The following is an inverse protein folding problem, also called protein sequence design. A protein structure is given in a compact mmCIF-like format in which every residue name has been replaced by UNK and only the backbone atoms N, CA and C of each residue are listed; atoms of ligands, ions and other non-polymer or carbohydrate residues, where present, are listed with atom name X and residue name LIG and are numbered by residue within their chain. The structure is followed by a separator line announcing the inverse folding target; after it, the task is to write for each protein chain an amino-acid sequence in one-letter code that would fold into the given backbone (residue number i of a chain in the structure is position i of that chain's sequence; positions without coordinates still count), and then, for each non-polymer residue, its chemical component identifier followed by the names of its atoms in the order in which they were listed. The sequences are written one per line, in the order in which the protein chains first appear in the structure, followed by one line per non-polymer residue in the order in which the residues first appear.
data_IF_531846098122
#
_entry.id   IF_531846098122
#
_cell.length_a   1.000
_cell.length_b   1.000
_cell.length_c   1.000
_cell.angle_alpha   90.00
_cell.angle_beta   90.00
_cell.angle_gamma   90.00
#
_symmetry.space_group_name_H-M   'P 1'
#
loop_
_entity.id
_entity.type
_entity.pdbx_description
1 polymer ?
#
# COMPACT_ATOMS: atom_id res chain seq x y z
N UNK A 1 -13.93 -5.82 -11.01
CA UNK A 1 -12.69 -5.03 -11.21
C UNK A 1 -11.33 -6.04 -10.57
N UNK A 2 -10.37 -6.81 -11.25
CA UNK A 2 -10.12 -7.31 -10.17
C UNK A 2 -8.86 -6.15 -10.09
N UNK A 3 -7.76 -6.32 -9.09
CA UNK A 3 -6.83 -5.29 -8.50
C UNK A 3 -5.86 -6.57 -7.96
N UNK A 4 -4.77 -6.27 -8.51
CA UNK A 4 -3.27 -7.10 -7.96
C UNK A 4 -2.82 -6.01 -6.57
N UNK A 5 -2.55 -6.25 -5.75
CA UNK A 5 -1.28 -5.47 -4.62
C UNK A 5 -0.39 -6.58 -3.92
N UNK A 6 0.76 -5.63 -4.50
CA UNK A 6 2.06 -6.49 -3.92
C UNK A 6 2.40 -5.21 -2.80
N UNK A 7 2.67 -6.20 -1.80
CA UNK A 7 4.09 -5.49 -0.78
C UNK A 7 5.26 -6.11 -0.61
N UNK A 8 6.33 -5.79 -0.71
CA UNK A 8 7.41 -5.75 -0.66
C UNK A 8 8.00 -4.94 0.42
N UNK A 9 9.36 -5.92 1.11
CA UNK A 9 9.95 -5.28 1.79
C UNK A 9 11.49 -5.22 0.85
N UNK A 10 12.42 -3.38 0.96
CA UNK A 10 13.56 -3.37 0.36
C UNK A 10 14.43 -2.59 1.41
N UNK A 11 15.69 -3.39 1.14
CA UNK A 11 16.35 -2.75 1.92
C UNK A 11 17.22 -1.61 1.08
N UNK A 12 17.24 -0.23 1.39
CA UNK A 12 18.13 0.31 0.88
C UNK A 12 19.22 1.20 1.63
N UNK A 13 20.25 1.22 0.52
CA UNK A 13 21.50 1.71 1.78
C UNK A 13 20.99 2.65 1.95
N UNK A 14 21.90 3.80 2.82
CA UNK A 14 21.75 4.77 3.67
C UNK A 14 22.59 5.65 2.25
N UNK A 15 21.65 6.61 1.82
CA UNK A 15 22.50 7.31 0.70
C UNK A 15 23.63 8.67 0.93
N UNK A 16 24.08 8.52 2.11
CA UNK A 16 25.18 9.39 3.04
C UNK A 16 25.67 8.15 3.02
N UNK A 17 26.74 7.32 2.86
CA UNK A 17 27.88 6.29 3.25
C UNK A 17 29.03 7.34 4.56
N UNK A 18 28.31 6.90 5.77
CA UNK A 18 29.08 6.71 7.14
C UNK A 18 28.06 5.54 7.74
N UNK A 19 28.78 4.23 7.51
CA UNK A 19 28.75 3.20 8.80
C UNK A 19 29.78 3.97 9.86
N UNK A 20 29.00 4.97 10.70
CA UNK A 20 29.87 4.55 11.66
C UNK A 20 29.79 3.08 12.44
N UNK A 21 30.87 2.63 12.75
CA UNK A 21 30.50 1.14 13.21
C UNK A 21 29.89 0.91 14.56
N UNK A 22 28.37 0.74 14.86
CA UNK A 22 27.73 0.34 16.02
C UNK A 22 28.73 -0.54 16.34
N UNK A 23 29.49 -0.37 17.33
CA UNK A 23 29.54 -1.28 18.72
C UNK A 23 28.39 -1.39 19.34
N UNK A 24 27.97 -3.15 19.06
CA UNK A 24 27.17 -3.42 20.19
C UNK A 24 27.55 -3.21 21.47
N UNK A 25 26.90 -2.43 22.22
CA UNK A 25 27.14 -2.51 23.39
C UNK A 25 26.32 -3.61 24.27
N UNK A 26 27.29 -4.37 24.19
CA UNK A 26 26.95 -6.19 25.35
C UNK A 26 27.30 -4.98 26.47
N UNK A 27 26.03 -5.66 27.36
CA UNK A 27 26.09 -5.25 28.96
C UNK A 27 26.99 -5.95 29.34
N UNK A 28 28.34 -6.11 28.84
CA UNK A 28 29.42 -6.79 29.46
C UNK A 28 30.83 -6.19 28.43
N UNK A 29 31.53 -5.17 28.58
CA UNK A 29 32.51 -4.60 27.96
C UNK A 29 33.76 -5.60 27.47
N UNK A 30 33.44 -6.60 26.30
CA UNK A 30 34.27 -7.47 25.76
C UNK A 30 33.75 -7.41 24.32
N UNK A 31 34.89 -6.68 23.06
CA UNK A 31 34.85 -6.64 21.93
C UNK A 31 35.02 -8.27 21.19
N UNK A 32 34.10 -8.73 21.10
CA UNK A 32 34.43 -10.50 20.09
C UNK A 32 34.96 -9.98 18.48
N UNK A 33 36.21 -10.20 18.39
CA UNK A 33 36.72 -9.87 16.75
C UNK A 33 36.17 -10.99 16.22
N UNK A 34 36.00 -10.74 14.79
CA UNK A 34 35.33 -12.05 13.84
C UNK A 34 34.12 -11.73 13.31
N UNK A 35 33.06 -11.03 13.49
CA UNK A 35 31.94 -11.48 12.69
C UNK A 35 31.94 -10.20 11.58
N UNK A 36 31.91 -11.13 10.46
CA UNK A 36 32.08 -10.79 9.02
C UNK A 36 30.65 -9.51 8.70
N UNK A 37 30.85 -8.39 8.05
CA UNK A 37 29.51 -7.34 7.88
C UNK A 37 28.14 -8.45 7.11
N UNK A 38 28.17 -9.28 6.74
CA UNK A 38 27.30 -10.30 6.54
C UNK A 38 25.76 -10.54 7.17
N UNK A 39 26.66 -10.76 8.32
CA UNK A 39 25.48 -10.81 9.63
C UNK A 39 24.67 -9.86 10.45
N UNK A 40 24.96 -8.19 10.08
CA UNK A 40 24.29 -7.28 10.65
C UNK A 40 22.67 -7.52 10.14
N UNK A 41 22.89 -7.43 9.06
CA UNK A 41 21.56 -7.00 8.43
C UNK A 41 20.68 -8.07 8.85
N UNK A 42 21.07 -9.10 9.77
CA UNK A 42 20.31 -10.47 10.19
C UNK A 42 19.78 -10.13 11.42
N UNK A 43 19.88 -8.48 12.00
CA UNK A 43 19.38 -8.45 13.65
C UNK A 43 18.15 -7.15 13.30
N UNK A 44 18.17 -6.67 12.41
CA UNK A 44 17.52 -5.62 12.17
C UNK A 44 17.52 -5.29 10.51
N UNK A 45 15.88 -4.92 10.29
CA UNK A 45 15.36 -4.99 8.99
C UNK A 45 14.41 -5.31 8.34
N UNK A 46 13.82 -6.33 9.39
CA UNK A 46 12.29 -7.10 8.96
C UNK A 46 11.04 -6.48 9.08
N UNK A 47 9.96 -6.95 7.95
CA UNK A 47 8.35 -6.37 8.91
C UNK A 47 7.90 -7.42 9.38
N UNK A 48 7.29 -7.44 10.66
CA UNK A 48 6.37 -8.35 11.34
C UNK A 48 5.35 -8.07 11.79
N UNK A 49 4.24 -8.60 12.03
CA UNK A 49 2.94 -8.53 12.66
C UNK A 49 2.12 -7.45 11.48
N UNK A 50 1.85 -8.06 10.28
CA UNK A 50 1.73 -7.42 9.15
C UNK A 50 0.03 -7.72 9.21
N UNK A 51 -0.45 -6.55 8.81
CA UNK A 51 -2.07 -6.68 8.20
C UNK A 51 -2.42 -6.00 7.24
N UNK A 52 -2.73 -6.24 6.36
CA UNK A 52 -3.21 -5.46 5.36
C UNK A 52 -4.64 -5.56 5.23
N UNK A 53 -5.01 -4.32 4.75
CA UNK A 53 -6.18 -3.77 5.40
C UNK A 53 -6.89 -3.35 3.43
N UNK A 54 -7.93 -3.56 3.02
CA UNK A 54 -8.33 -3.13 2.20
C UNK A 54 -9.80 -2.62 2.49
N UNK A 55 -9.90 -0.97 1.69
CA UNK A 55 -10.99 -0.37 2.05
C UNK A 55 -11.43 0.41 0.75
N UNK A 56 -12.91 0.28 0.87
CA UNK A 56 -13.66 0.84 -0.40
C UNK A 56 -14.14 1.89 -0.55
N UNK A 57 -13.56 3.08 -1.50
CA UNK A 57 -13.94 4.32 -1.41
C UNK A 57 -15.05 4.74 -1.97
N UNK A 58 -15.81 5.63 -1.83
CA UNK A 58 -17.41 5.78 -2.40
C UNK A 58 -18.38 5.09 -2.07
N UNK A 59 -19.08 4.82 -3.00
CA UNK A 59 -19.95 3.63 -3.54
C UNK A 59 -19.37 1.97 -4.07
N UNK A 60 -17.73 1.94 -4.02
CA UNK A 60 -17.35 0.57 -4.59
C UNK A 60 -17.77 -0.29 -3.00
N UNK A 61 -17.77 -1.35 -3.65
CA UNK A 61 -17.34 -2.52 -2.47
C UNK A 61 -16.58 -4.00 -3.15
N UNK A 62 -15.86 -4.48 -1.81
CA UNK A 62 -14.98 -5.50 -2.34
C UNK A 62 -15.85 -7.13 -2.21
N UNK A 63 -15.79 -7.83 -3.36
CA UNK A 63 -17.01 -8.88 -3.43
C UNK A 63 -15.80 -9.89 -3.21
N UNK A 64 -14.60 -10.06 -3.64
CA UNK A 64 -13.48 -11.04 -2.86
C UNK A 64 -12.32 -10.84 -2.78
N UNK A 65 -11.35 -11.61 -1.57
CA UNK A 65 -10.08 -11.34 -1.88
C UNK A 65 -9.41 -12.35 -1.88
N UNK A 66 -8.24 -12.33 -2.36
CA UNK A 66 -7.78 -14.30 -2.68
C UNK A 66 -5.75 -13.47 -2.20
N UNK A 67 -5.63 -14.44 -1.47
CA UNK A 67 -4.40 -14.43 -0.48
C UNK A 67 -3.54 -15.58 -0.99
N UNK A 68 -2.22 -15.72 -1.00
CA UNK A 68 -1.30 -16.93 -1.33
C UNK A 68 -1.19 -18.00 -0.56
N UNK A 69 -1.29 -17.61 0.53
CA UNK A 69 -1.13 -17.95 2.26
C UNK A 69 -1.42 -17.70 2.76
N UNK A 70 -2.55 -18.25 3.65
CA UNK A 70 -3.10 -18.02 5.19
C UNK A 70 -3.12 -19.17 5.68
N UNK A 71 -1.98 -18.85 6.77
CA UNK A 71 -2.27 -17.13 7.41
C UNK A 71 -1.20 -16.12 6.46
N UNK A 72 -1.50 -14.60 6.28
CA UNK A 72 -0.32 -13.97 5.98
C UNK A 72 0.86 -14.51 6.73
N UNK A 73 1.87 -14.68 6.00
CA UNK A 73 2.93 -14.16 6.47
C UNK A 73 3.05 -13.51 7.72
N UNK A 74 3.77 -13.74 9.09
CA UNK A 74 3.95 -13.08 10.04
C UNK A 74 4.83 -12.13 10.43
N UNK A 75 6.36 -12.36 9.21
CA UNK A 75 7.14 -12.04 9.12
C UNK A 75 7.90 -11.60 7.14
N UNK A 76 7.87 -10.22 6.74
CA UNK A 76 8.47 -10.03 5.93
C UNK A 76 9.86 -9.68 5.91
N UNK A 77 10.98 -10.16 5.32
CA UNK A 77 12.31 -10.30 5.16
C UNK A 77 12.84 -9.44 3.66
N UNK A 78 13.56 -8.65 3.70
CA UNK A 78 13.65 -7.73 2.13
C UNK A 78 13.80 -8.90 1.62
N UNK A 79 13.53 -8.54 0.10
CA UNK A 79 13.34 -9.34 -0.69
C UNK A 79 12.22 -10.19 -0.92
N UNK A 80 11.99 -10.47 0.51
CA UNK A 80 10.36 -11.13 -0.10
C UNK A 80 9.06 -10.06 -0.38
N UNK A 81 7.87 -10.85 -0.79
CA UNK A 81 7.07 -10.31 -1.48
C UNK A 81 5.64 -10.98 -1.26
N UNK A 82 4.53 -10.12 -0.97
CA UNK A 82 3.31 -11.10 -0.94
C UNK A 82 2.19 -10.36 -1.78
N UNK A 83 1.74 -11.18 -2.12
CA UNK A 83 0.66 -10.51 -3.59
C UNK A 83 -0.71 -10.97 -2.29
N UNK A 84 -2.10 -9.73 -2.85
CA UNK A 84 -3.49 -10.09 -2.53
C UNK A 84 -3.84 -9.58 -3.53
N UNK A 85 -4.82 -9.90 -3.87
CA UNK A 85 -5.70 -10.30 -5.26
C UNK A 85 -7.06 -10.01 -4.80
N UNK A 86 -7.71 -8.66 -4.91
CA UNK A 86 -9.11 -8.34 -4.81
C UNK A 86 -9.59 -8.02 -5.89
N UNK A 87 -11.22 -8.49 -5.94
CA UNK A 87 -12.37 -8.81 -6.81
C UNK A 87 -13.28 -7.17 -6.35
N UNK A 88 -13.19 -5.52 -6.76
CA UNK A 88 -13.52 -4.95 -6.45
C UNK A 88 -14.70 -4.58 -7.35
N UNK A 89 -15.79 -4.39 -6.97
CA UNK A 89 -17.59 -3.70 -7.77
C UNK A 89 -17.33 -2.36 -7.80
N UNK A 90 -17.20 -1.76 -8.77
CA UNK A 90 -16.97 -0.43 -9.24
C UNK A 90 -18.76 0.46 -9.79
N UNK A 91 -18.84 0.97 -8.91
CA UNK A 91 -20.07 1.92 -9.29
C UNK A 91 -19.60 2.92 -9.85
N UNK A 92 -19.62 3.21 -11.67
CA UNK A 92 -19.58 4.45 -12.23
C UNK A 92 -20.96 4.92 -12.06
N UNK A 93 -20.80 6.01 -11.77
CA UNK A 93 -21.95 7.41 -11.61
C UNK A 93 -21.86 7.25 -13.41
N UNK A 94 -22.94 6.87 -13.49
CA UNK A 94 -23.77 6.70 -14.97
C UNK A 94 -24.09 7.86 -15.57
N UNK A 95 -23.76 8.22 -16.99
CA UNK A 95 -23.88 9.38 -17.84
C UNK A 95 -25.16 10.13 -17.48
N UNK A 96 -24.80 10.74 -15.97
CA UNK A 96 -26.09 11.89 -15.90
C UNK A 96 -26.74 12.45 -17.01
N UNK A 97 -28.01 11.54 -17.25
CA UNK A 97 -29.04 11.91 -18.57
C UNK A 97 -29.06 13.41 -18.56
N UNK A 98 -28.82 13.59 -19.57
CA UNK A 98 -28.61 15.34 -20.72
C UNK A 98 -30.18 15.60 -20.33
N UNK A 99 -29.91 16.91 -19.07
CA UNK A 99 -31.67 17.16 -19.06
C UNK A 99 -31.59 18.71 -19.59
N UNK A 100 -32.45 19.00 -21.02
CA UNK A 100 -32.12 20.25 -21.59
C UNK A 100 -32.43 20.94 -20.38
N UNK A 101 -32.19 21.54 -19.50
CA UNK A 101 -32.85 22.44 -18.35
C UNK A 101 -32.52 24.35 -19.13
N UNK A 102 -33.62 24.57 -19.54
CA UNK A 102 -33.38 25.91 -19.88
C UNK A 102 -32.98 26.83 -18.30
N UNK A 103 -31.95 28.61 -19.09
CA UNK A 103 -31.95 28.76 -18.34
C UNK A 103 -31.69 29.14 -16.60
N UNK A 104 -31.27 28.44 -15.81
CA UNK A 104 -31.41 28.19 -14.64
C UNK A 104 -29.40 27.99 -14.16
N UNK A 105 -29.71 28.87 -13.00
CA UNK A 105 -28.36 29.39 -12.55
C UNK A 105 -27.72 28.50 -11.94
N UNK A 106 -26.98 27.47 -12.74
CA UNK A 106 -25.77 26.07 -12.46
C UNK A 106 -24.90 26.66 -11.15
N UNK A 107 -24.90 25.77 -10.45
CA UNK A 107 -23.78 26.04 -9.28
C UNK A 107 -22.36 25.63 -9.73
N UNK A 108 -21.45 26.17 -9.12
CA UNK A 108 -19.43 25.68 -10.18
C UNK A 108 -19.27 24.59 -10.13
N UNK A 109 -19.88 23.86 -8.90
CA UNK A 109 -19.45 22.49 -8.44
C UNK A 109 -20.08 21.43 -9.74
N UNK A 110 -21.72 22.03 -10.13
CA UNK A 110 -22.03 21.47 -11.32
C UNK A 110 -21.55 21.26 -12.30
N UNK A 111 -20.95 22.42 -12.53
CA UNK A 111 -20.14 23.28 -13.93
C UNK A 111 -18.48 22.47 -14.24
N UNK A 112 -18.44 22.01 -13.24
CA UNK A 112 -16.66 21.47 -13.01
C UNK A 112 -16.82 19.93 -13.39
N UNK A 113 -18.34 19.67 -12.69
CA UNK A 113 -18.15 17.81 -12.97
C UNK A 113 -19.10 17.77 -14.38
N UNK A 114 -19.71 18.46 -15.19
CA UNK A 114 -19.89 18.83 -16.64
C UNK A 114 -18.75 18.65 -17.56
N UNK A 115 -17.69 19.76 -17.21
CA UNK A 115 -16.43 19.60 -17.42
C UNK A 115 -15.71 18.52 -17.36
N UNK A 116 -15.38 17.85 -16.26
CA UNK A 116 -14.93 16.79 -15.84
C UNK A 116 -15.30 15.60 -16.88
N UNK A 117 -16.29 15.33 -17.08
CA UNK A 117 -17.36 14.34 -17.91
C UNK A 117 -17.21 14.69 -19.36
N UNK A 118 -17.40 16.14 -19.57
CA UNK A 118 -16.97 16.62 -21.29
C UNK A 118 -15.48 15.87 -21.58
N UNK A 119 -14.29 16.59 -20.59
CA UNK A 119 -12.99 16.25 -21.01
C UNK A 119 -12.59 14.46 -21.07
N UNK A 120 -13.51 13.88 -20.42
CA UNK A 120 -12.88 12.39 -19.87
C UNK A 120 -11.99 12.61 -19.25
N UNK A 121 -11.52 13.57 -17.74
CA UNK A 121 -10.70 13.67 -17.33
C UNK A 121 -10.95 13.27 -15.87
N UNK A 122 -12.47 12.81 -15.40
CA UNK A 122 -11.89 12.80 -13.87
C UNK A 122 -11.63 11.52 -13.62
N UNK A 123 -10.86 11.79 -12.09
CA UNK A 123 -10.09 10.96 -11.18
C UNK A 123 -10.75 10.58 -10.18
N UNK A 124 -11.06 9.12 -10.28
CA UNK A 124 -11.90 8.21 -9.00
C UNK A 124 -11.40 7.51 -8.67
N UNK A 125 -10.55 7.89 -7.10
CA UNK A 125 -10.42 7.25 -6.36
C UNK A 125 -11.63 5.96 -6.04
N UNK A 126 -10.69 4.54 -6.01
CA UNK A 126 -11.83 3.56 -5.80
C UNK A 126 -11.55 2.95 -4.28
N UNK A 127 -10.22 2.53 -4.27
CA UNK A 127 -9.35 1.72 -3.21
C UNK A 127 -8.70 2.22 -2.05
N UNK A 128 -8.19 2.23 -0.84
CA UNK A 128 -7.25 2.82 -0.17
C UNK A 128 -6.64 1.33 0.73
N UNK A 129 -5.19 0.98 0.54
CA UNK A 129 -5.01 -0.10 0.83
C UNK A 129 -3.99 0.62 1.74
N UNK A 130 -4.27 -0.21 3.49
CA UNK A 130 -3.42 0.22 4.51
C UNK A 130 -3.00 -1.17 4.77
N UNK A 131 -1.33 -0.79 5.17
CA UNK A 131 -0.51 -2.00 5.89
C UNK A 131 -0.10 -1.10 7.47
N UNK A 132 -0.68 -2.15 7.85
CA UNK A 132 -0.19 -1.45 9.68
C UNK A 132 1.10 -2.82 9.79
N UNK A 133 2.17 -2.36 10.74
CA UNK A 133 3.09 -3.46 10.91
C UNK A 133 4.12 -3.00 12.06
N UNK A 134 5.00 -3.98 12.11
CA UNK A 134 6.11 -3.63 13.17
C UNK A 134 6.99 -3.73 12.58
N UNK A 135 8.76 -3.24 13.17
CA UNK A 135 9.86 -3.29 12.60
C UNK A 135 11.35 -3.61 12.71
N UNK A 136 11.90 -4.45 12.97
CA UNK A 136 12.93 -4.99 13.98
C UNK A 136 13.42 -3.66 14.84
N UNK A 137 14.01 -2.64 13.68
CA UNK A 137 14.11 -1.58 14.27
C UNK A 137 13.68 -0.71 15.64
N UNK A 138 12.60 -1.06 15.93
CA UNK A 138 12.05 -0.57 16.97
C UNK A 138 11.08 -1.94 18.09
N UNK A 139 12.36 -2.62 18.71
CA UNK A 139 11.85 -3.33 19.52
C UNK A 139 11.17 -2.86 20.44
N UNK A 140 10.34 -3.96 21.26
CA UNK A 140 9.67 -3.07 22.89
C UNK A 140 10.65 -3.34 23.68
N UNK A 141 10.39 -2.17 23.98
CA UNK A 141 11.08 -1.70 25.35
C UNK A 141 10.52 -2.31 26.60
N UNK A 142 10.79 -3.62 27.16
CA UNK A 142 10.41 -3.89 28.56
C UNK A 142 11.37 -3.43 29.75
N UNK A 143 10.88 -2.37 30.63
CA UNK A 143 11.73 -2.25 31.63
C UNK A 143 11.74 -3.15 32.44
N UNK A 144 12.93 -4.21 32.61
CA UNK A 144 12.72 -5.21 33.58
C UNK A 144 12.84 -4.67 35.40
N UNK A 145 13.42 -4.06 35.40
CA UNK A 145 13.76 -3.01 36.88
C UNK A 145 12.50 -1.76 36.77
N UNK A 146 11.21 -2.13 37.70
CA UNK A 146 10.80 -0.98 38.48
C UNK A 146 9.54 -1.67 39.28
N UNK A 147 9.36 -1.62 40.34
CA UNK A 147 8.35 -1.76 41.14
C UNK A 147 7.39 -0.88 40.60
N UNK A 148 5.90 -1.47 40.23
CA UNK A 148 4.49 -0.55 39.99
C UNK A 148 4.54 0.12 38.82
N UNK A 149 3.68 -1.08 38.62
CA UNK A 149 2.54 -0.72 37.19
C UNK A 149 3.05 0.00 35.28
N UNK A 150 4.64 -0.70 35.12
CA UNK A 150 4.72 -0.59 33.91
C UNK A 150 4.30 -0.93 32.53
N UNK A 151 3.63 -0.21 31.66
CA UNK A 151 3.04 -0.75 30.38
C UNK A 151 3.92 -0.99 29.37
N UNK A 152 3.83 -1.87 28.60
CA UNK A 152 4.95 -2.50 27.40
C UNK A 152 4.94 -1.18 26.15
N UNK A 153 5.13 -0.97 25.93
CA UNK A 153 5.71 -0.35 24.50
C UNK A 153 6.32 -0.52 23.27
N UNK A 154 5.37 -0.54 22.50
CA UNK A 154 5.49 -1.10 21.35
C UNK A 154 5.41 -0.02 20.35
N UNK A 155 5.66 -0.05 18.92
CA UNK A 155 6.05 0.72 17.74
C UNK A 155 4.92 -0.09 16.65
N UNK A 156 4.03 1.14 16.09
CA UNK A 156 3.15 -0.03 15.26
C UNK A 156 3.26 1.12 13.92
N UNK A 157 3.60 0.82 13.15
CA UNK A 157 3.68 1.54 11.61
C UNK A 157 2.24 1.52 11.34
N UNK A 158 2.13 2.46 10.08
CA UNK A 158 0.99 2.04 9.07
C UNK A 158 1.57 3.07 7.67
N UNK A 159 1.32 1.83 6.60
CA UNK A 159 1.72 3.02 5.43
C UNK A 159 0.51 2.54 4.92
N UNK A 160 -0.18 3.50 3.98
CA UNK A 160 -1.18 4.02 3.49
C UNK A 160 -1.06 3.94 2.01
N UNK A 161 -1.50 3.32 0.70
CA UNK A 161 -1.70 4.23 -0.41
C UNK A 161 -3.06 4.00 -1.11
N UNK A 162 -3.60 5.17 -1.75
CA UNK A 162 -5.10 5.35 -2.66
C UNK A 162 -4.82 4.79 -4.26
N UNK A 163 -5.82 4.01 -4.18
CA UNK A 163 -5.49 3.44 -5.84
C UNK A 163 -6.97 4.30 -6.65
N UNK A 164 -6.33 5.07 -7.26
CA UNK A 164 -8.00 5.89 -8.36
C UNK A 164 -7.59 5.29 -9.96
N UNK A 165 -8.50 5.72 -10.68
CA UNK A 165 -8.86 5.47 -12.25
C UNK A 165 -9.33 6.36 -12.65
N UNK A 166 -8.71 6.92 -13.99
CA UNK A 166 -9.25 7.82 -14.43
C UNK A 166 -10.49 7.42 -15.51
N UNK A 167 -11.12 8.28 -15.50
CA UNK A 167 -12.92 7.98 -15.97
C UNK A 167 -12.58 8.32 -17.39
N UNK A 168 -12.10 7.35 -18.64
CA UNK A 168 -12.17 7.66 -19.95
C UNK A 168 -13.72 7.86 -20.16
N UNK A 169 -13.82 8.89 -21.17
CA UNK A 169 -15.61 9.12 -21.85
C UNK A 169 -15.25 9.06 -23.21
N UNK A 170 -15.20 7.48 -23.68
CA UNK A 170 -15.51 6.92 -25.13
C UNK A 170 -15.92 7.90 -26.43
N UNK A 171 -16.92 8.75 -25.30
CA UNK A 171 -18.03 9.74 -26.48
C UNK A 171 -17.38 11.11 -26.67
N UNK A 172 -16.32 11.58 -25.51
CA UNK A 172 -15.79 12.67 -25.85
C UNK A 172 -14.89 12.31 -26.55
N UNK A 173 -14.57 13.88 -28.14
CA UNK A 173 -13.89 13.29 -28.67
C UNK A 173 -11.78 14.29 -27.92
N UNK A 174 -12.58 14.52 -26.69
CA UNK A 174 -10.93 14.96 -25.68
C UNK A 174 -10.84 13.92 -24.82
N UNK A 175 -11.13 13.28 -24.45
CA UNK A 175 -10.24 11.80 -23.93
C UNK A 175 -9.62 10.95 -24.40
N UNK A 176 -8.34 10.62 -23.96
CA UNK A 176 -7.49 10.30 -24.75
C UNK A 176 -8.18 8.20 -25.08
N UNK A 177 -7.79 7.73 -26.48
CA UNK A 177 -7.88 6.62 -27.07
C UNK A 177 -7.45 5.90 -26.00
N UNK A 178 -7.81 4.96 -25.51
CA UNK A 178 -7.90 3.86 -24.91
C UNK A 178 -6.58 2.42 -25.23
N UNK A 179 -5.71 2.66 -25.36
CA UNK A 179 -4.43 1.58 -26.32
C UNK A 179 -4.76 0.60 -25.61
N UNK A 180 -5.66 -0.27 -26.54
CA UNK A 180 -5.49 -2.05 -25.81
C UNK A 180 -4.26 -2.52 -25.09
N UNK A 181 -3.46 -2.45 -23.98
CA UNK A 181 -2.26 -2.94 -23.26
C UNK A 181 -2.92 -4.58 -22.61
N UNK A 182 -2.12 -5.51 -23.12
CA UNK A 182 -2.02 -6.38 -22.47
C UNK A 182 -2.43 -6.31 -21.01
N UNK A 183 -3.39 -7.24 -20.12
CA UNK A 183 -3.77 -7.08 -18.93
C UNK A 183 -2.60 -7.50 -17.99
N UNK A 184 -1.89 -6.52 -17.51
CA UNK A 184 -1.17 -6.87 -16.33
C UNK A 184 -0.80 -7.63 -15.38
N UNK A 185 -2.43 -8.16 -14.78
CA UNK A 185 -2.49 -8.97 -13.96
C UNK A 185 -1.57 -9.77 -14.21
N UNK A 186 -2.39 -11.09 -15.32
CA UNK A 186 -1.73 -12.16 -15.36
C UNK A 186 -0.44 -12.33 -15.04
N UNK A 187 0.60 -11.24 -15.87
CA UNK A 187 1.92 -11.51 -15.41
C UNK A 187 2.53 -10.91 -13.92
N UNK A 188 1.51 -10.27 -13.49
CA UNK A 188 2.08 -10.16 -11.87
C UNK A 188 1.37 -11.63 -11.18
N UNK A 189 0.16 -12.50 -11.12
CA UNK A 189 -0.20 -13.49 -11.03
C UNK A 189 0.98 -15.04 -11.16
N UNK A 190 1.20 -15.31 -12.33
CA UNK A 190 2.42 -15.73 -12.43
C UNK A 190 3.65 -15.88 -11.95
N UNK A 191 4.33 -14.85 -11.41
CA UNK A 191 5.25 -14.08 -10.94
C UNK A 191 5.43 -15.03 -9.38
N UNK A 192 3.67 -15.10 -8.67
CA UNK A 192 3.80 -15.29 -7.27
C UNK A 192 3.06 -16.67 -7.30
N UNK A 193 2.01 -17.03 -8.26
CA UNK A 193 1.28 -18.35 -8.28
C UNK A 193 2.05 -19.11 -9.98
N UNK A 194 3.17 -19.81 -9.94
CA UNK A 194 3.33 -20.78 -10.65
C UNK A 194 2.65 -21.97 -10.94
#
# INVERSE_FOLDING_TARGET
MWIAVEVSAELCQPTDGTFLPMTPVSNNGFPVPGTEPRQLGDRYGCIYDMDIQLIPLGNNCILEIIQEDEPTPSMLFPGLKVLVLAHVHFEAKGPIPFRPNGHIRQRSDELIDDLEDQLGSSRVEYLRIVVKYKHSAFPKCGRSDTVDGVADVETKLETSATAALQHLNHRSLWSPCAMLAPNPLFGIIHQHWP
#
